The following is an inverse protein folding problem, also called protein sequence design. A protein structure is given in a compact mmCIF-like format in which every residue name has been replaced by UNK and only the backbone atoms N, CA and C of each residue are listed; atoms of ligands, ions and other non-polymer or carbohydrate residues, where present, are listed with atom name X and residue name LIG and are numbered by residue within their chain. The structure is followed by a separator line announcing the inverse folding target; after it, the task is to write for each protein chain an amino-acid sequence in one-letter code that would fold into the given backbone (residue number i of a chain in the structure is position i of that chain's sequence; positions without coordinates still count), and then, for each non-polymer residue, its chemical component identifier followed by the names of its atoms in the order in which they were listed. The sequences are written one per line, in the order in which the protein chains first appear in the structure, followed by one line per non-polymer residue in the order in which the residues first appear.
data_IF_874881894863
#
_entry.id   IF_874881894863
#
_cell.length_a   1.000
_cell.length_b   1.000
_cell.length_c   1.000
_cell.angle_alpha   90.00
_cell.angle_beta   90.00
_cell.angle_gamma   90.00
#
_symmetry.space_group_name_H-M   'P 1'
#
loop_
_entity.id
_entity.type
_entity.pdbx_description
1 polymer ?
#
# COMPACT_ATOMS: atom_id res chain seq x y z
N UNK A 1 18.07 25.96 24.71
CA UNK A 1 17.48 24.97 24.75
C UNK A 1 16.85 25.10 23.18
N UNK A 2 16.04 25.83 22.71
CA UNK A 2 15.41 25.99 21.57
C UNK A 2 16.45 25.65 20.63
N UNK A 3 17.49 26.32 20.54
CA UNK A 3 18.79 26.44 19.18
C UNK A 3 19.48 25.01 19.56
N UNK A 4 19.07 24.52 20.08
CA UNK A 4 20.16 22.96 20.23
C UNK A 4 19.34 21.85 19.99
N UNK A 5 17.97 22.02 20.24
CA UNK A 5 16.89 20.89 19.62
C UNK A 5 16.51 21.85 17.78
N UNK A 6 16.90 22.54 17.68
CA UNK A 6 17.10 22.70 16.07
C UNK A 6 18.05 22.47 15.36
N UNK A 7 19.30 22.49 16.09
CA UNK A 7 20.39 21.88 15.30
C UNK A 7 20.63 20.77 15.46
N UNK A 8 20.16 19.67 16.37
CA UNK A 8 19.82 18.35 16.15
C UNK A 8 18.72 17.96 15.41
N UNK A 9 17.33 18.71 15.23
CA UNK A 9 16.33 18.36 14.25
C UNK A 9 17.20 18.25 12.64
N UNK A 10 17.97 19.32 12.56
CA UNK A 10 18.71 20.10 10.93
C UNK A 10 20.25 18.65 11.07
N UNK A 11 20.83 18.08 11.69
CA UNK A 11 21.52 17.36 11.66
C UNK A 11 20.91 15.88 11.49
N UNK A 12 19.82 15.71 11.93
CA UNK A 12 19.17 13.77 11.67
C UNK A 12 18.46 14.36 10.38
N UNK A 13 17.44 15.36 9.83
CA UNK A 13 17.20 15.54 8.73
C UNK A 13 18.25 15.78 7.47
N UNK A 14 19.61 15.75 8.13
CA UNK A 14 20.58 16.32 7.02
C UNK A 14 21.33 14.15 6.85
N UNK A 15 21.01 13.52 7.25
CA UNK A 15 21.85 12.09 7.52
C UNK A 15 20.11 11.61 6.72
N UNK A 16 19.12 11.90 7.27
CA UNK A 16 17.72 11.21 6.29
C UNK A 16 17.86 11.54 5.08
N UNK A 17 18.89 12.55 4.87
CA UNK A 17 18.52 12.84 2.96
C UNK A 17 19.78 12.17 2.46
N UNK A 18 21.25 12.28 3.42
CA UNK A 18 22.27 11.88 2.41
C UNK A 18 22.07 10.18 2.10
N UNK A 19 21.25 9.45 3.47
CA UNK A 19 20.74 7.53 3.29
C UNK A 19 19.92 7.87 1.64
N UNK A 20 18.79 8.72 1.82
CA UNK A 20 17.88 9.01 0.99
C UNK A 20 18.71 8.72 -0.67
N UNK A 21 19.51 9.50 -1.03
CA UNK A 21 20.24 9.78 -1.90
C UNK A 21 21.12 8.80 -2.53
N UNK A 22 21.35 8.01 -1.36
CA UNK A 22 22.61 6.70 -1.65
C UNK A 22 21.74 5.55 -2.10
N UNK A 23 20.72 5.23 -1.54
CA UNK A 23 19.22 4.31 -1.63
C UNK A 23 18.51 4.82 -3.18
N UNK A 24 18.32 6.09 -3.54
CA UNK A 24 17.42 6.16 -4.88
C UNK A 24 18.40 6.86 -5.51
N UNK A 25 19.54 6.67 -5.55
CA UNK A 25 21.05 7.13 -6.92
C UNK A 25 20.32 8.42 -7.63
N UNK A 26 19.59 9.09 -7.02
CA UNK A 26 18.99 10.43 -7.68
C UNK A 26 17.95 10.39 -8.28
N UNK A 27 16.72 9.46 -8.22
CA UNK A 27 15.74 9.40 -8.36
C UNK A 27 15.26 9.50 -7.39
N UNK A 28 13.66 10.56 -7.52
CA UNK A 28 12.95 10.61 -5.89
C UNK A 28 11.90 9.18 -5.99
N UNK A 29 11.84 9.11 -4.87
CA UNK A 29 11.28 7.77 -4.05
C UNK A 29 9.51 7.80 -4.57
N UNK A 30 8.73 9.03 -4.99
CA UNK A 30 7.52 8.48 -5.24
C UNK A 30 7.69 8.76 -6.82
N UNK A 31 8.44 9.30 -7.78
CA UNK A 31 9.12 8.90 -8.77
C UNK A 31 9.18 7.54 -9.34
N UNK A 32 10.12 6.56 -8.50
CA UNK A 32 10.40 5.75 -8.32
C UNK A 32 9.13 4.74 -8.12
N UNK A 33 8.60 5.02 -7.13
CA UNK A 33 7.34 3.97 -6.84
C UNK A 33 6.30 4.19 -7.94
N UNK A 34 5.80 5.40 -8.47
CA UNK A 34 4.71 6.08 -9.40
C UNK A 34 5.67 4.70 -10.91
N UNK A 35 6.10 4.85 -11.30
CA UNK A 35 7.38 3.84 -12.36
C UNK A 35 6.95 2.37 -11.94
N UNK A 36 7.13 2.12 -10.61
CA UNK A 36 6.85 1.03 -10.77
C UNK A 36 5.19 0.18 -10.54
N UNK A 37 4.70 0.88 -10.23
CA UNK A 37 3.12 0.75 -10.06
C UNK A 37 2.46 0.79 -11.45
N UNK A 38 3.22 1.81 -12.91
CA UNK A 38 2.27 1.35 -13.66
C UNK A 38 2.58 0.85 -14.73
N UNK A 39 4.62 -0.21 -14.24
CA UNK A 39 4.86 -1.49 -15.05
C UNK A 39 3.95 -2.51 -14.13
N UNK A 40 3.91 -2.70 -12.94
CA UNK A 40 3.45 -4.03 -11.92
C UNK A 40 1.77 -4.09 -11.46
N UNK A 41 1.31 -2.98 -12.22
CA UNK A 41 0.00 -2.63 -11.72
C UNK A 41 -0.95 -4.20 -12.20
N UNK A 42 -0.42 -5.25 -12.48
CA UNK A 42 -1.39 -6.58 -13.08
C UNK A 42 -1.03 -7.72 -11.69
N UNK A 43 -0.16 -7.34 -10.98
CA UNK A 43 -0.14 -7.89 -9.34
C UNK A 43 -0.34 -7.12 -8.34
N UNK A 44 -1.19 -7.80 -7.69
CA UNK A 44 -1.80 -7.44 -6.34
C UNK A 44 -0.92 -7.05 -5.27
N UNK A 45 0.14 -7.76 -4.95
CA UNK A 45 1.25 -7.88 -4.08
C UNK A 45 2.31 -6.18 -4.80
N UNK A 46 2.22 -6.27 -5.87
CA UNK A 46 3.36 -4.96 -6.56
C UNK A 46 2.26 -3.67 -5.98
N UNK A 47 0.69 -4.05 -6.31
CA UNK A 47 -0.48 -2.63 -6.55
C UNK A 47 0.34 -2.74 -5.03
N UNK A 48 -0.25 -2.99 -4.12
CA UNK A 48 -0.11 -2.95 -2.42
C UNK A 48 0.77 -2.51 -1.68
N UNK A 49 1.89 -3.04 -1.86
CA UNK A 49 3.25 -2.72 -1.50
C UNK A 49 3.56 -1.09 -2.58
N UNK A 50 3.51 -0.89 -3.65
CA UNK A 50 3.54 0.56 -4.17
C UNK A 50 2.30 1.23 -3.51
N UNK A 51 1.51 1.13 -3.11
CA UNK A 51 0.61 1.91 -2.74
C UNK A 51 0.36 2.09 -1.21
N UNK A 52 1.47 1.54 -0.42
CA UNK A 52 1.81 1.80 1.34
C UNK A 52 3.03 2.74 0.60
N UNK A 53 4.25 2.79 -0.07
CA UNK A 53 4.76 3.55 -0.35
C UNK A 53 4.47 5.12 -0.78
N UNK A 54 3.07 5.20 -1.14
CA UNK A 54 2.77 5.99 -1.92
C UNK A 54 1.91 7.03 -0.73
N UNK A 55 1.55 6.53 0.29
CA UNK A 55 0.90 6.81 1.57
C UNK A 55 1.96 7.16 2.88
N UNK A 56 2.77 6.53 2.51
CA UNK A 56 3.96 6.83 3.96
C UNK A 56 4.33 8.08 3.16
N UNK A 57 5.19 8.28 1.92
CA UNK A 57 5.54 9.26 1.67
C UNK A 57 4.60 10.88 1.39
N UNK A 58 3.14 10.29 0.88
CA UNK A 58 2.71 11.73 0.71
C UNK A 58 1.14 10.93 1.88
N UNK A 59 1.40 11.18 2.89
CA UNK A 59 -0.09 10.62 3.95
C UNK A 59 -1.67 11.75 3.29
N UNK A 60 -1.32 12.75 2.27
CA UNK A 60 -2.74 13.49 1.86
C UNK A 60 -3.67 12.60 0.93
N UNK A 61 -2.13 11.30 0.32
CA UNK A 61 -2.73 10.59 -0.76
C UNK A 61 -3.19 9.39 -0.48
N UNK A 62 -3.27 8.98 0.76
CA UNK A 62 -3.74 7.54 1.21
C UNK A 62 -4.81 7.24 0.75
N UNK A 63 -5.84 8.10 0.65
CA UNK A 63 -7.34 7.85 0.20
C UNK A 63 -6.82 7.23 -1.18
N UNK A 64 -6.13 7.58 -2.03
CA UNK A 64 -5.88 7.82 -3.26
C UNK A 64 -5.43 5.97 -3.25
N UNK A 65 -3.91 5.79 -2.15
CA UNK A 65 -3.62 4.49 -2.35
C UNK A 65 -4.71 3.24 -1.95
N UNK A 66 -5.89 4.03 -1.19
CA UNK A 66 -7.14 2.49 -0.84
C UNK A 66 -7.62 2.21 -1.97
N UNK A 67 -7.80 3.65 -2.91
CA UNK A 67 -8.58 3.42 -4.23
C UNK A 67 -8.24 2.48 -5.23
N UNK A 68 -6.97 2.47 -5.22
CA UNK A 68 -5.75 1.71 -6.21
C UNK A 68 -5.78 0.61 -6.08
N UNK A 69 -5.81 0.12 -4.83
CA UNK A 69 -5.94 -1.65 -4.15
C UNK A 69 -7.52 -1.89 -4.67
N UNK A 70 -8.25 -1.27 -4.36
CA UNK A 70 -10.15 -1.65 -4.52
C UNK A 70 -10.25 -1.40 -6.09
N UNK A 71 -9.66 -0.59 -6.94
CA UNK A 71 -9.78 -0.97 -8.11
C UNK A 71 -9.70 -2.45 -8.54
N UNK A 72 -8.44 -2.98 -7.87
CA UNK A 72 -8.38 -4.13 -8.44
C UNK A 72 -9.37 -5.35 -8.11
N UNK A 73 -10.25 -5.14 -6.83
CA UNK A 73 -11.24 -6.15 -7.37
C UNK A 73 -12.26 -6.09 -8.51
N UNK A 74 -12.30 -4.77 -8.75
CA UNK A 74 -13.16 -4.57 -9.95
C UNK A 74 -12.22 -5.14 -11.23
N UNK A 75 -11.36 -5.10 -11.74
CA UNK A 75 -10.83 -5.63 -12.91
C UNK A 75 -10.45 -7.38 -12.78
N UNK A 76 -10.53 -7.52 -11.13
CA UNK A 76 -10.39 -9.24 -10.92
C UNK A 76 -11.71 -9.77 -10.86
N UNK A 77 -12.97 -9.30 -10.78
CA UNK A 77 -14.08 -9.12 -11.04
C UNK A 77 -14.68 -9.39 -12.84
N UNK A 78 -13.48 -8.93 -13.14
CA UNK A 78 -14.36 -8.83 -15.56
C UNK A 78 -12.99 -9.71 -15.93
N UNK A 79 -12.64 -10.07 -15.08
CA UNK A 79 -11.22 -10.87 -16.25
C UNK A 79 -11.23 -12.74 -15.49
N UNK A 80 -10.87 -13.45 -15.89
CA UNK A 80 -10.03 -15.02 -15.51
C UNK A 80 -9.09 -14.66 -15.30
N UNK A 81 -9.26 -13.50 -14.02
CA UNK A 81 -7.54 -13.30 -12.84
C UNK A 81 -7.08 -14.86 -12.06
N UNK A 82 -5.63 -15.20 -12.81
CA UNK A 82 -5.31 -16.13 -11.90
C UNK A 82 -5.87 -16.03 -10.61
N UNK A 83 -5.84 -17.09 -9.95
CA UNK A 83 -6.10 -17.49 -8.49
C UNK A 83 -5.60 -16.36 -7.79
N UNK A 84 -5.85 -15.53 -6.81
CA UNK A 84 -5.20 -14.72 -5.90
C UNK A 84 -5.02 -15.16 -4.53
N UNK A 85 -3.42 -14.98 -4.75
CA UNK A 85 -2.94 -15.94 -3.06
C UNK A 85 -3.50 -15.34 -2.30
N UNK A 86 -3.61 -16.15 -1.27
CA UNK A 86 -3.91 -15.64 -0.10
C UNK A 86 -3.32 -15.10 0.68
N UNK A 87 -2.04 -14.78 0.92
CA UNK A 87 -1.03 -14.51 0.63
C UNK A 87 -1.07 -12.65 0.64
N UNK A 88 -1.42 -12.45 -0.71
CA UNK A 88 -1.42 -10.94 -1.29
C UNK A 88 -3.04 -10.72 -0.71
N UNK A 89 -3.80 -11.17 -0.44
CA UNK A 89 -5.17 -11.15 0.00
C UNK A 89 -4.77 -10.51 1.50
N UNK A 90 -4.08 -11.28 2.02
CA UNK A 90 -4.12 -11.04 3.48
C UNK A 90 -3.45 -9.65 3.89
N UNK A 91 -2.05 -9.29 3.03
CA UNK A 91 -1.21 -8.08 2.79
C UNK A 91 -1.86 -6.72 3.17
N UNK A 92 -3.08 -6.98 1.84
CA UNK A 92 -3.70 -6.29 1.88
C UNK A 92 -4.79 -5.38 2.86
N UNK A 93 -5.47 -6.50 3.34
CA UNK A 93 -6.09 -6.30 4.97
C UNK A 93 -5.13 -5.89 5.95
N UNK A 94 -4.08 -6.11 6.41
CA UNK A 94 -2.78 -5.08 6.96
C UNK A 94 -2.86 -4.39 6.77
N UNK A 95 -2.54 -3.53 5.51
CA UNK A 95 -2.41 -2.00 4.89
C UNK A 95 -3.75 -1.51 4.92
N UNK A 96 -5.13 -2.16 5.05
CA UNK A 96 -6.36 -1.12 5.22
C UNK A 96 -6.37 -1.02 6.85
N UNK A 97 -5.78 -1.90 7.80
CA UNK A 97 -6.31 -2.00 8.91
C UNK A 97 -4.83 -0.97 9.61
N UNK A 98 -4.01 -0.94 9.35
CA UNK A 98 -2.63 0.02 9.38
C UNK A 98 -3.59 1.57 8.92
N UNK A 99 -3.39 1.47 8.16
CA UNK A 99 -4.55 2.49 7.00
C UNK A 99 -5.67 3.43 7.98
N UNK A 100 -6.46 2.31 9.03
CA UNK A 100 -7.63 2.48 9.55
C UNK A 100 -8.88 2.54 8.75
N UNK A 101 -9.01 2.19 7.46
CA UNK A 101 -9.72 2.47 6.33
C UNK A 101 -10.49 1.48 6.58
N UNK A 102 -11.74 0.92 7.22
CA UNK A 102 -12.77 0.17 7.63
C UNK A 102 -13.68 0.34 6.86
N UNK A 103 -14.00 1.12 6.11
CA UNK A 103 -15.09 0.79 4.82
C UNK A 103 -14.77 0.22 3.60
N UNK A 104 -13.08 0.23 3.45
CA UNK A 104 -12.58 -0.51 2.64
C UNK A 104 -12.08 -1.68 2.61
N UNK A 105 -11.72 -1.78 4.21
CA UNK A 105 -11.48 -3.19 5.23
C UNK A 105 -12.91 -4.14 5.00
N UNK A 106 -13.79 -3.82 5.15
CA UNK A 106 -14.92 -4.64 4.87
C UNK A 106 -15.60 -4.80 3.44
N UNK A 107 -15.17 -4.16 2.70
CA UNK A 107 -15.64 -4.39 1.23
C UNK A 107 -14.24 -5.61 0.53
N UNK A 108 -13.26 -4.92 0.71
CA UNK A 108 -11.85 -6.18 0.66
C UNK A 108 -12.29 -7.52 0.74
N UNK A 109 -12.26 -7.51 2.53
CA UNK A 109 -13.31 -8.93 2.83
C UNK A 109 -14.11 -9.49 2.15
N UNK A 110 -15.00 -8.67 1.83
CA UNK A 110 -16.30 -9.11 0.69
C UNK A 110 -15.65 -9.96 -0.31
N UNK A 111 -14.60 -9.18 -0.96
CA UNK A 111 -14.09 -9.62 -2.17
C UNK A 111 -12.85 -10.95 -1.91
N UNK A 112 -12.30 -11.10 -0.55
CA UNK A 112 -12.04 -12.44 -0.06
C UNK A 112 -12.70 -13.56 -0.30
N UNK A 113 -13.98 -13.35 0.53
CA UNK A 113 -14.83 -14.62 0.66
C UNK A 113 -15.21 -15.05 -1.29
N UNK A 114 -15.45 -14.28 -2.15
CA UNK A 114 -15.82 -14.71 -3.41
C UNK A 114 -14.23 -15.24 -4.24
N UNK A 115 -12.98 -14.47 -3.91
CA UNK A 115 -12.07 -15.60 -4.19
C UNK A 115 -11.60 -16.77 -3.68
N UNK A 116 -12.04 -16.63 -2.13
CA UNK A 116 -11.92 -18.16 -1.48
C UNK A 116 -12.93 -18.62 -0.30
N UNK A 117 -14.27 -19.04 -1.10
CA UNK A 117 -15.64 -19.16 -0.48
C UNK A 117 -15.37 -19.89 0.86
N UNK A 118 -14.55 -21.03 0.93
CA UNK A 118 -14.14 -21.96 1.84
C UNK A 118 -13.45 -21.46 3.21
N UNK A 119 -12.72 -19.98 3.19
CA UNK A 119 -11.53 -19.92 3.77
C UNK A 119 -12.51 -18.96 5.47
N UNK A 120 -12.88 -19.83 6.23
CA UNK A 120 -13.13 -19.37 7.26
C UNK A 120 -12.85 -17.33 8.02
N UNK A 121 -11.48 -17.63 7.60
CA UNK A 121 -10.63 -16.38 7.62
C UNK A 121 -11.52 -15.21 7.24
N UNK A 122 -12.37 -15.33 6.13
CA UNK A 122 -13.01 -14.47 5.32
C UNK A 122 -14.19 -14.40 5.13
N UNK A 123 -15.20 -15.68 5.85
CA UNK A 123 -16.50 -15.68 6.18
C UNK A 123 -17.27 -14.62 6.95
N UNK A 124 -18.16 -13.93 6.50
CA UNK A 124 -18.90 -12.95 7.00
C UNK A 124 -19.26 -13.52 8.54
N UNK A 125 -19.51 -13.39 10.23
CA UNK A 125 -19.39 -13.78 10.89
C UNK A 125 -21.26 -13.65 10.91
N UNK A 126 -22.70 -14.72 10.33
CA UNK A 126 -23.67 -14.86 10.70
C UNK A 126 -24.14 -14.57 12.34
#
# INVERSE_FOLDING_TARGET
AKESEVAAKEGEMAALQAEAKEILKGADLAAFNKAFLAKHKGSLRHVAAGAEVAALLEPAKKADAVALVMEFTKRAASADTPSLDRRDLQDVCEMLRVFKEEAASAKWKAFCSTQHPLCPQWQASS
#
